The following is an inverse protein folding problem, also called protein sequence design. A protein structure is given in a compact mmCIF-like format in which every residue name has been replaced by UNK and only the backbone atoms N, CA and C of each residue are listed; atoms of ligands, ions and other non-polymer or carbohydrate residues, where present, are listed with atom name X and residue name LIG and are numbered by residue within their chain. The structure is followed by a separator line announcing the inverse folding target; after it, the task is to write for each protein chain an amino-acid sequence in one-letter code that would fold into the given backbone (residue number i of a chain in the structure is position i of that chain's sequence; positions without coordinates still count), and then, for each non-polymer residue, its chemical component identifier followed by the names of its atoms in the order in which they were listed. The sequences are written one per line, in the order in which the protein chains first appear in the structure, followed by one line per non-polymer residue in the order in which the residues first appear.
data_IF_161986206068
#
_entry.id   IF_161986206068
#
_cell.length_a   1.000
_cell.length_b   1.000
_cell.length_c   1.000
_cell.angle_alpha   90.00
_cell.angle_beta   90.00
_cell.angle_gamma   90.00
#
_symmetry.space_group_name_H-M   'P 1'
#
loop_
_entity.id
_entity.type
_entity.pdbx_description
1 polymer ?
#
# COMPACT_ATOMS: atom_id res chain seq x y z
N UNK A 1 39.68 -14.31 8.68
CA UNK A 1 37.82 -14.42 7.90
C UNK A 1 37.56 -13.35 6.80
N UNK A 2 37.53 -13.96 5.63
CA UNK A 2 36.84 -13.39 4.57
C UNK A 2 35.65 -13.11 4.75
N UNK A 3 35.03 -12.29 4.61
CA UNK A 3 33.64 -11.18 4.81
C UNK A 3 32.93 -12.05 3.90
N UNK A 4 32.01 -12.74 3.82
CA UNK A 4 31.17 -13.33 2.39
C UNK A 4 30.86 -12.24 1.92
N UNK A 5 31.16 -12.15 0.35
CA UNK A 5 30.38 -10.55 -0.17
C UNK A 5 28.69 -10.72 0.42
N UNK A 6 28.24 -9.61 0.70
CA UNK A 6 26.77 -9.44 0.88
C UNK A 6 26.57 -9.60 -0.75
N UNK A 7 25.47 -10.08 -0.88
CA UNK A 7 25.01 -10.28 -2.03
C UNK A 7 24.09 -9.56 -2.25
N UNK A 8 24.52 -8.25 -3.35
CA UNK A 8 23.90 -7.08 -3.64
C UNK A 8 22.40 -8.01 -4.12
N UNK A 9 21.68 -7.88 -3.57
CA UNK A 9 20.53 -8.16 -3.73
C UNK A 9 19.61 -7.08 -4.39
N UNK A 10 19.36 -7.27 -5.64
CA UNK A 10 18.43 -6.29 -6.32
C UNK A 10 17.16 -6.27 -6.35
N UNK A 11 16.64 -5.73 -5.57
CA UNK A 11 15.22 -6.03 -5.25
C UNK A 11 13.66 -6.02 -6.95
N UNK A 12 14.80 -4.99 -7.55
CA UNK A 12 14.61 -4.96 -8.67
C UNK A 12 15.86 -4.65 -9.71
N UNK A 13 15.26 -5.65 -11.18
CA UNK A 13 16.23 -5.22 -12.20
C UNK A 13 16.09 -3.85 -13.25
N UNK A 14 16.99 -3.54 -13.38
CA UNK A 14 16.57 -2.34 -14.24
C UNK A 14 15.41 -2.46 -15.47
N UNK A 15 14.92 -3.35 -15.84
CA UNK A 15 14.24 -3.55 -16.72
C UNK A 15 12.57 -3.88 -16.05
N UNK A 16 12.92 -5.03 -14.92
CA UNK A 16 12.18 -4.68 -13.93
C UNK A 16 11.12 -3.12 -13.37
N UNK A 17 12.66 -2.47 -13.18
CA UNK A 17 11.88 -1.01 -12.63
C UNK A 17 11.22 -0.51 -14.01
N UNK A 18 11.58 -0.35 -15.09
CA UNK A 18 10.95 0.13 -16.45
C UNK A 18 9.35 -0.75 -16.58
N UNK A 19 9.70 -1.60 -16.54
CA UNK A 19 8.12 -2.42 -16.29
C UNK A 19 6.96 -2.00 -15.47
N UNK A 20 7.66 -1.67 -13.95
CA UNK A 20 6.85 -1.47 -12.84
C UNK A 20 6.32 0.09 -13.29
N UNK A 21 7.01 0.94 -13.67
CA UNK A 21 6.50 2.32 -14.19
C UNK A 21 5.76 2.23 -15.39
N UNK A 22 6.12 1.52 -16.19
CA UNK A 22 4.84 1.42 -17.48
C UNK A 22 3.47 0.66 -16.80
N UNK A 23 3.76 -0.25 -15.86
CA UNK A 23 2.50 -0.31 -15.59
C UNK A 23 1.82 0.26 -14.63
N UNK A 24 2.22 1.66 -14.24
CA UNK A 24 1.75 2.43 -13.73
C UNK A 24 1.55 3.69 -14.50
N UNK A 25 1.60 3.28 -15.97
CA UNK A 25 1.45 4.83 -16.94
C UNK A 25 1.89 6.10 -16.52
N UNK A 26 3.28 5.88 -16.03
CA UNK A 26 3.78 7.13 -15.30
C UNK A 26 5.20 7.27 -16.17
N UNK A 27 5.14 8.78 -16.72
CA UNK A 27 6.51 8.97 -17.21
C UNK A 27 7.77 8.93 -16.58
N UNK A 28 9.00 9.51 -16.61
CA UNK A 28 10.29 9.41 -15.96
C UNK A 28 10.11 10.62 -14.91
N UNK A 29 9.59 11.91 -15.55
CA UNK A 29 9.27 12.87 -14.76
C UNK A 29 8.04 12.82 -13.98
N UNK A 30 7.33 12.07 -14.40
CA UNK A 30 5.87 11.58 -13.19
C UNK A 30 6.45 11.04 -11.74
N UNK A 31 7.19 9.73 -12.44
CA UNK A 31 7.92 8.98 -11.13
C UNK A 31 8.96 9.80 -10.24
N UNK A 32 9.53 10.79 -11.04
CA UNK A 32 10.38 11.74 -10.43
C UNK A 32 9.69 12.31 -8.84
N UNK A 33 8.47 12.93 -9.78
CA UNK A 33 7.75 13.89 -8.81
C UNK A 33 6.61 13.26 -7.71
N UNK A 34 6.42 12.27 -7.84
CA UNK A 34 5.91 10.76 -7.29
C UNK A 34 6.91 10.57 -6.21
N UNK A 35 8.08 10.54 -6.00
CA UNK A 35 9.04 10.05 -5.48
C UNK A 35 9.86 11.01 -4.47
N UNK A 36 9.88 11.98 -4.74
CA UNK A 36 10.67 13.22 -4.39
C UNK A 36 11.82 13.22 -5.17
N UNK A 37 12.24 12.95 -5.93
CA UNK A 37 13.59 12.68 -6.83
C UNK A 37 13.99 13.47 -8.35
N UNK A 38 14.92 13.77 -8.36
CA UNK A 38 15.16 14.20 -9.54
C UNK A 38 15.25 13.58 -10.56
N UNK A 39 14.52 14.19 -11.92
CA UNK A 39 14.08 13.48 -12.97
C UNK A 39 15.85 12.36 -13.47
N UNK A 40 17.21 12.99 -13.35
CA UNK A 40 18.28 12.29 -13.86
C UNK A 40 18.49 11.05 -12.58
N UNK A 41 17.73 10.78 -11.54
CA UNK A 41 18.06 9.99 -10.79
C UNK A 41 17.09 8.70 -11.26
N UNK A 42 15.74 9.15 -11.81
CA UNK A 42 14.71 8.01 -12.64
C UNK A 42 15.83 7.77 -13.90
N UNK A 43 16.19 8.37 -14.62
CA UNK A 43 16.85 8.18 -15.64
C UNK A 43 18.06 6.76 -15.58
N UNK A 44 18.61 6.94 -14.26
CA UNK A 44 19.61 6.50 -13.86
C UNK A 44 19.50 5.10 -13.29
N UNK A 45 18.38 4.81 -12.73
CA UNK A 45 18.13 3.65 -12.29
C UNK A 45 17.10 2.84 -13.67
N UNK A 46 16.49 3.51 -14.65
CA UNK A 46 15.88 3.30 -15.95
C UNK A 46 17.11 2.66 -16.50
N UNK A 47 18.36 3.26 -16.26
CA UNK A 47 19.60 2.69 -17.86
C UNK A 47 20.34 1.26 -16.44
N UNK A 48 20.06 1.23 -15.47
CA UNK A 48 20.71 1.01 -14.29
C UNK A 48 21.75 1.14 -13.81
N UNK A 49 22.14 2.24 -13.71
CA UNK A 49 23.23 2.96 -13.68
C UNK A 49 23.68 3.18 -12.01
N UNK A 50 22.25 2.99 -11.27
CA UNK A 50 22.82 3.50 -10.25
C UNK A 50 21.06 2.13 -9.47
N UNK A 51 21.51 1.69 -8.54
CA UNK A 51 20.46 0.37 -7.72
C UNK A 51 19.24 1.56 -7.70
N UNK A 52 18.14 0.99 -8.01
CA UNK A 52 16.66 1.73 -7.42
C UNK A 52 16.36 1.25 -5.34
N UNK A 53 16.03 2.31 -4.12
CA UNK A 53 16.17 2.17 -3.57
C UNK A 53 14.69 0.96 -3.21
N UNK A 54 15.05 0.20 -2.17
CA UNK A 54 13.76 -0.87 -1.31
C UNK A 54 12.40 0.22 -1.68
N UNK A 55 12.89 1.17 -1.08
CA UNK A 55 11.65 2.11 -0.42
C UNK A 55 10.89 2.51 -1.94
N UNK A 56 11.89 3.12 -3.03
CA UNK A 56 11.19 3.90 -4.00
C UNK A 56 10.42 2.28 -4.20
N UNK A 57 11.03 1.24 -4.60
CA UNK A 57 10.17 -0.08 -5.27
C UNK A 57 8.57 -0.35 -4.54
N UNK A 58 8.72 -0.20 -3.01
CA UNK A 58 8.13 -0.70 -2.51
C UNK A 58 6.49 0.40 -2.48
N UNK A 59 7.27 1.77 -2.86
CA UNK A 59 6.06 2.98 -3.08
C UNK A 59 5.01 2.90 -4.10
N UNK A 60 6.05 2.36 -5.68
CA UNK A 60 5.76 2.28 -6.29
C UNK A 60 4.89 1.22 -6.53
N UNK A 61 4.65 0.28 -5.88
CA UNK A 61 4.00 -1.62 -5.70
C UNK A 61 2.77 -0.88 -5.33
N UNK A 62 2.86 -0.16 -4.41
CA UNK A 62 1.69 0.41 -3.52
C UNK A 62 0.78 1.35 -4.61
N UNK A 63 1.46 2.19 -5.19
CA UNK A 63 0.79 2.93 -6.10
C UNK A 63 -0.26 2.03 -7.12
N UNK A 64 0.45 1.13 -7.59
CA UNK A 64 0.42 0.66 -8.67
C UNK A 64 -1.04 -0.75 -7.98
N UNK A 65 -0.64 -1.14 -6.95
CA UNK A 65 -1.82 -1.96 -6.58
C UNK A 65 -3.16 -1.33 -5.56
N UNK A 66 -2.64 -0.46 -5.01
CA UNK A 66 -3.45 0.35 -3.97
C UNK A 66 -3.38 -0.73 -2.52
N UNK A 67 -2.72 -1.79 -2.74
CA UNK A 67 -2.32 -2.58 -1.47
C UNK A 67 -1.66 -2.11 -0.70
N UNK A 68 -2.70 -1.95 0.72
CA UNK A 68 -1.87 -1.84 2.18
C UNK A 68 -1.28 -2.98 2.71
N UNK A 69 -1.46 -3.90 2.06
CA UNK A 69 -0.73 -5.02 2.80
C UNK A 69 0.93 -5.03 2.38
N UNK A 70 1.48 -4.32 1.33
CA UNK A 70 2.93 -3.66 1.53
C UNK A 70 3.40 -2.71 2.32
N UNK A 71 2.54 -2.67 3.23
CA UNK A 71 2.82 -1.03 4.43
C UNK A 71 3.03 -2.08 5.42
N UNK A 72 2.00 -3.18 5.87
CA UNK A 72 1.90 -4.23 7.34
C UNK A 72 1.08 -5.46 6.48
N UNK A 73 1.47 -6.32 6.92
CA UNK A 73 0.59 -7.84 6.81
C UNK A 73 -1.04 -7.57 7.00
N UNK A 74 -1.06 -7.13 8.75
CA UNK A 74 -2.31 -6.84 8.74
C UNK A 74 -3.06 -6.11 7.78
N UNK A 75 -2.97 -5.37 6.93
CA UNK A 75 -3.77 -4.94 5.68
C UNK A 75 -3.78 -5.52 4.59
N UNK A 76 -3.09 -6.87 4.32
CA UNK A 76 -3.16 -7.32 3.66
C UNK A 76 -4.80 -7.47 3.08
N UNK A 77 -4.84 -7.51 1.63
CA UNK A 77 -6.26 -7.20 1.18
C UNK A 77 -6.93 -5.93 1.00
N UNK A 78 -6.95 -4.85 1.76
CA UNK A 78 -7.05 -3.65 1.76
C UNK A 78 -6.15 -3.17 0.65
N UNK A 79 -6.87 -2.17 0.08
CA UNK A 79 -6.46 -1.68 -1.41
C UNK A 79 -7.59 -0.27 -1.28
N UNK A 80 -6.28 1.03 -1.51
CA UNK A 80 -6.80 2.10 -2.24
C UNK A 80 -6.89 2.32 -4.05
N UNK A 81 -7.98 2.50 -4.41
CA UNK A 81 -8.36 2.36 -5.59
C UNK A 81 -9.14 3.81 -5.62
N UNK A 82 -8.88 4.84 -6.75
CA UNK A 82 -9.07 6.36 -6.21
C UNK A 82 -8.77 6.91 -5.50
N UNK A 83 -10.31 6.66 -5.14
CA UNK A 83 -10.66 8.04 -3.64
C UNK A 83 -10.76 7.07 -2.86
N UNK A 84 -11.37 5.65 -3.17
CA UNK A 84 -12.23 4.93 -2.37
C UNK A 84 -10.74 3.87 -1.74
N UNK A 85 -11.31 3.51 0.06
CA UNK A 85 -10.53 2.62 0.26
C UNK A 85 -11.37 1.63 0.27
N UNK A 86 -10.96 0.22 -0.47
CA UNK A 86 -11.53 -1.31 -0.44
C UNK A 86 -11.33 -2.27 0.26
N UNK A 87 -12.11 -2.86 1.12
CA UNK A 87 -12.06 -3.89 1.57
C UNK A 87 -11.93 -4.98 1.04
N UNK A 88 -10.90 -6.35 2.19
CA UNK A 88 -10.76 -7.66 1.03
C UNK A 88 -12.30 -8.37 0.62
N UNK A 89 -13.25 -7.84 1.28
CA UNK A 89 -14.47 -8.10 0.33
C UNK A 89 -14.95 -7.63 -0.59
N UNK A 90 -14.18 -6.74 -1.20
CA UNK A 90 -14.64 -5.82 -2.24
C UNK A 90 -15.40 -4.70 -1.96
N UNK A 91 -15.83 -4.25 -0.85
CA UNK A 91 -16.31 -3.12 -0.18
C UNK A 91 -15.80 -1.61 -0.61
N UNK A 92 -16.27 -0.98 -1.32
CA UNK A 92 -15.87 0.40 -1.39
C UNK A 92 -16.10 1.47 -0.26
N UNK A 93 -15.40 2.07 0.12
CA UNK A 93 -15.54 3.14 1.51
C UNK A 93 -15.24 4.57 0.88
N UNK A 94 -16.08 5.87 0.71
CA UNK A 94 -14.84 6.93 0.63
C UNK A 94 -14.41 7.83 1.96
N UNK A 95 -13.45 8.65 1.36
CA UNK A 95 -12.94 9.32 2.77
C UNK A 95 -14.08 9.82 3.51
N UNK A 96 -14.56 10.58 2.76
CA UNK A 96 -15.71 11.34 3.45
C UNK A 96 -16.53 10.71 4.49
N UNK A 97 -16.72 9.23 4.09
CA UNK A 97 -17.61 8.33 4.97
C UNK A 97 -17.04 8.28 6.54
N UNK A 98 -15.69 8.25 6.78
CA UNK A 98 -15.27 8.03 7.74
C UNK A 98 -14.70 9.38 8.38
N UNK A 99 -15.43 10.77 8.44
CA UNK A 99 -15.46 11.58 8.99
C UNK A 99 -15.97 11.36 10.17
N UNK A 100 -17.48 10.34 10.01
CA UNK A 100 -18.18 9.93 11.81
C UNK A 100 -17.61 8.31 12.60
N UNK A 101 -16.51 8.04 11.31
CA UNK A 101 -16.14 6.62 12.06
C UNK A 101 -16.03 6.56 13.16
N UNK A 102 -15.25 7.05 13.86
CA UNK A 102 -15.11 7.12 15.40
C UNK A 102 -16.64 7.11 16.27
N UNK A 103 -17.76 7.93 16.09
CA UNK A 103 -19.15 7.57 16.45
C UNK A 103 -19.49 6.51 15.89
N UNK A 104 -19.32 6.28 14.57
CA UNK A 104 -19.63 5.29 14.46
C UNK A 104 -19.48 3.62 14.90
N UNK A 105 -18.10 3.78 15.08
CA UNK A 105 -17.65 2.48 15.97
C UNK A 105 -18.03 2.50 17.58
N UNK A 106 -18.34 3.71 18.13
CA UNK A 106 -18.79 3.53 19.28
C UNK A 106 -20.23 3.14 19.39
N UNK A 107 -21.12 3.48 18.55
CA UNK A 107 -22.50 2.31 18.59
C UNK A 107 -22.28 1.15 18.23
N UNK A 108 -21.17 0.72 17.35
CA UNK A 108 -21.37 -0.78 17.10
C UNK A 108 -20.95 -1.19 18.28
N UNK A 109 -20.14 -0.67 19.18
CA UNK A 109 -19.20 -1.38 20.29
C UNK A 109 -21.02 -1.12 21.44
N UNK A 110 -21.44 -0.06 21.47
CA UNK A 110 -22.83 -0.07 22.43
C UNK A 110 -24.04 -1.07 21.91
N UNK A 111 -24.10 -1.38 20.71
CA UNK A 111 -25.12 -2.40 20.22
C UNK A 111 -24.65 -3.86 20.49
N UNK A 112 -22.71 -4.20 20.36
CA UNK A 112 -22.73 -5.43 20.31
C UNK A 112 -22.51 -5.64 22.06
N UNK A 113 -22.59 -4.80 23.09
CA UNK A 113 -22.31 -5.29 24.27
C UNK A 113 -23.89 -5.15 24.90
N UNK A 114 -25.02 -4.05 24.19
CA UNK A 114 -26.40 -4.66 24.69
C UNK A 114 -26.98 -5.99 23.91
N UNK A 115 -26.55 -6.32 22.79
CA UNK A 115 -26.69 -7.68 22.41
C UNK A 115 -26.15 -8.88 22.73
N UNK A 116 -25.04 -8.89 23.13
CA UNK A 116 -24.25 -9.84 24.46
C UNK A 116 -25.36 -9.61 25.98
N UNK A 117 -25.35 -8.96 26.51
CA UNK A 117 -26.46 -9.39 27.83
C UNK A 117 -27.46 -9.27 27.22
N UNK A 118 -28.40 -9.42 26.11
CA UNK A 118 -29.37 -9.83 26.22
C UNK A 118 -29.48 -11.01 25.37
N UNK A 119 -28.59 -11.92 24.84
CA UNK A 119 -28.15 -13.19 24.14
C UNK A 119 -28.58 -14.27 25.28
N UNK A 120 -28.01 -13.98 26.61
CA UNK A 120 -28.40 -14.86 27.60
C UNK A 120 -29.97 -15.40 28.26
N UNK A 121 -30.24 -13.97 28.09
CA UNK A 121 -31.98 -14.45 28.16
C UNK A 121 -32.93 -14.30 26.79
N UNK A 122 -32.12 -15.02 26.00
CA UNK A 122 -33.05 -15.27 24.61
C UNK A 122 -32.56 -16.66 24.58
N UNK A 123 -31.94 -17.47 24.97
CA UNK A 123 -31.24 -18.65 25.42
C UNK A 123 -31.90 -19.66 26.26
N UNK A 124 -32.27 -18.82 27.37
CA UNK A 124 -33.63 -19.69 28.52
C UNK A 124 -34.48 -19.87 27.82
#
# INVERSE_FOLDING_TARGET
MRKKPRRRLWHVSPDGFRELRRSLFLSQQAVADALGVCLRTVRHWDTGRNRVPWSAVRLLRLLRGGDLGELSPVWTGWRIVGDALVTPAGVPFQASQFTWWALTCLRARSWQRQFREAAPRLSA
#
